data_IF_783983415491
#
_entry.id   IF_783983415491
#
_cell.length_a   1.000
_cell.length_b   1.000
_cell.length_c   1.000
_cell.angle_alpha   90.00
_cell.angle_beta   90.00
_cell.angle_gamma   90.00
#
_symmetry.space_group_name_H-M   'P 1'
#
loop_
_entity.id
_entity.type
_entity.pdbx_description
1 polymer ?
#
# COMPACT_ATOMS: atom_id res chain seq x y z
N UNK A 1 -7.77 -4.02 25.71
CA UNK A 1 -7.77 -5.87 26.14
C UNK A 1 -8.30 -6.27 24.94
N UNK A 2 -7.62 -6.42 24.08
CA UNK A 2 -7.98 -7.30 22.55
C UNK A 2 -7.82 -8.76 23.23
N UNK A 3 -8.12 -9.98 22.67
CA UNK A 3 -7.99 -11.29 22.83
C UNK A 3 -8.08 -11.90 21.98
N UNK A 4 -6.70 -12.74 21.09
CA UNK A 4 -6.50 -12.68 19.88
C UNK A 4 -7.03 -14.55 19.98
N UNK A 5 -8.17 -14.97 19.67
CA UNK A 5 -8.35 -16.19 19.45
C UNK A 5 -9.46 -16.34 18.24
N UNK A 6 -9.38 -15.70 17.07
CA UNK A 6 -9.91 -16.92 15.97
C UNK A 6 -9.36 -17.23 14.73
N UNK A 7 -9.55 -18.68 15.46
CA UNK A 7 -8.54 -19.91 14.55
C UNK A 7 -9.64 -20.25 13.18
N UNK A 8 -9.32 -19.51 11.97
CA UNK A 8 -10.01 -19.99 10.96
C UNK A 8 -9.82 -21.54 10.87
N UNK A 9 -11.02 -22.38 10.20
CA UNK A 9 -11.50 -23.81 10.35
C UNK A 9 -11.70 -24.11 9.01
N UNK A 10 -10.33 -24.65 8.47
CA UNK A 10 -11.07 -25.56 6.94
C UNK A 10 -12.03 -26.42 7.28
N UNK A 11 -12.84 -26.69 6.39
CA UNK A 11 -13.93 -27.58 6.25
C UNK A 11 -13.82 -28.51 5.39
N UNK A 12 -12.76 -29.64 5.29
CA UNK A 12 -12.96 -31.45 4.73
C UNK A 12 -14.02 -32.19 4.76
N UNK A 13 -15.22 -32.22 4.12
CA UNK A 13 -15.90 -32.70 4.54
C UNK A 13 -15.58 -34.52 4.52
N UNK A 14 -15.28 -35.25 4.95
CA UNK A 14 -15.62 -36.68 5.07
C UNK A 14 -16.00 -37.58 5.55
N UNK A 15 -16.97 -38.83 5.25
CA UNK A 15 -17.74 -39.65 6.19
C UNK A 15 -17.02 -40.71 7.16
N UNK A 16 -17.64 -41.04 7.88
CA UNK A 16 -17.39 -42.34 8.79
C UNK A 16 -16.78 -42.73 9.66
N UNK A 17 -17.03 -42.42 11.16
CA UNK A 17 -16.54 -43.37 12.08
C UNK A 17 -14.68 -43.99 12.53
N UNK A 18 -14.19 -43.16 13.22
CA UNK A 18 -13.26 -43.41 14.39
C UNK A 18 -12.18 -42.36 14.79
N UNK A 19 -12.33 -41.76 15.93
CA UNK A 19 -11.32 -40.83 16.48
C UNK A 19 -10.26 -41.41 17.11
N UNK A 20 -9.13 -41.50 16.25
CA UNK A 20 -8.15 -42.05 17.05
C UNK A 20 -6.97 -40.70 17.49
N UNK A 21 -6.62 -40.20 18.35
CA UNK A 21 -5.94 -39.21 18.08
C UNK A 21 -3.81 -39.98 18.80
N UNK A 22 -3.14 -39.28 17.54
CA UNK A 22 -2.20 -39.58 17.63
C UNK A 22 -1.29 -38.45 17.66
N UNK A 23 -0.78 -38.29 18.86
CA UNK A 23 0.30 -37.51 18.91
C UNK A 23 1.65 -37.95 18.60
N UNK A 24 2.08 -37.18 18.05
CA UNK A 24 4.02 -37.26 17.74
C UNK A 24 4.69 -36.32 18.66
N UNK A 25 5.08 -37.50 19.49
CA UNK A 25 6.16 -36.08 20.64
C UNK A 25 7.56 -35.58 20.10
N UNK A 26 8.16 -35.06 19.85
CA UNK A 26 9.14 -34.89 20.11
C UNK A 26 9.91 -34.05 21.30
N UNK A 27 10.68 -34.82 22.33
CA UNK A 27 11.24 -34.42 23.35
C UNK A 27 12.29 -32.93 23.43
N UNK A 28 12.18 -32.05 24.27
CA UNK A 28 13.30 -31.77 24.30
C UNK A 28 13.21 -31.01 26.44
N UNK A 29 13.87 -31.08 27.06
CA UNK A 29 14.08 -31.11 28.54
C UNK A 29 14.10 -29.26 29.00
N UNK A 30 14.00 -28.85 29.61
CA UNK A 30 13.79 -29.37 31.30
C UNK A 30 13.01 -28.39 32.23
N UNK A 31 12.30 -28.92 33.06
CA UNK A 31 11.85 -27.96 34.21
C UNK A 31 12.51 -27.36 35.41
N UNK A 32 12.74 -25.91 35.99
CA UNK A 32 12.71 -26.02 37.34
C UNK A 32 12.16 -24.98 37.61
N UNK A 33 11.86 -25.15 38.92
CA UNK A 33 10.35 -24.48 39.85
C UNK A 33 11.08 -22.84 40.29
N UNK A 34 9.40 -22.40 40.63
CA UNK A 34 9.15 -21.33 40.94
C UNK A 34 9.58 -21.15 42.51
N UNK A 35 10.31 -20.08 43.12
CA UNK A 35 10.35 -19.72 44.68
C UNK A 35 9.52 -18.12 44.58
N UNK A 36 8.79 -17.76 45.95
CA UNK A 36 7.76 -16.63 46.31
C UNK A 36 8.80 -15.72 46.51
N UNK A 37 8.12 -14.00 46.68
CA UNK A 37 8.98 -13.36 46.84
C UNK A 37 9.28 -12.51 47.66
N UNK A 38 10.50 -11.58 47.51
CA UNK A 38 11.01 -10.50 48.61
C UNK A 38 10.99 -9.11 48.01
N UNK A 39 10.34 -8.39 48.70
CA UNK A 39 10.69 -7.06 48.24
C UNK A 39 11.01 -5.64 49.39
N UNK A 40 11.64 -4.73 49.07
CA UNK A 40 12.90 -4.04 48.15
C UNK A 40 14.17 -3.76 48.89
N UNK A 41 15.07 -3.77 48.39
CA UNK A 41 16.33 -2.60 47.80
C UNK A 41 16.13 -2.22 46.90
N UNK A 42 16.45 -0.60 47.15
CA UNK A 42 16.86 0.19 45.98
C UNK A 42 17.94 -0.18 45.30
N UNK A 43 18.06 -0.24 43.97
CA UNK A 43 19.44 0.13 43.16
C UNK A 43 19.49 0.77 41.73
N UNK A 44 19.58 1.70 41.29
CA UNK A 44 19.39 2.45 39.93
C UNK A 44 19.44 1.18 39.00
N UNK A 45 18.79 1.83 38.00
CA UNK A 45 19.26 1.26 36.47
C UNK A 45 19.72 2.42 35.27
N UNK A 46 20.93 1.38 35.29
CA UNK A 46 20.90 2.34 33.58
C UNK A 46 21.14 1.20 32.56
N UNK A 47 19.74 1.56 31.32
CA UNK A 47 20.63 1.16 29.60
C UNK A 47 19.28 1.23 29.15
N UNK A 48 19.42 2.39 28.49
CA UNK A 48 18.46 3.06 27.37
C UNK A 48 19.22 3.22 26.76
N UNK A 49 20.94 3.26 26.66
CA UNK A 49 21.71 3.86 25.84
C UNK A 49 22.46 2.78 24.74
N UNK A 50 22.28 1.48 25.33
CA UNK A 50 22.95 0.45 24.33
C UNK A 50 22.10 0.19 22.66
N UNK A 51 20.25 1.07 23.06
CA UNK A 51 19.94 0.57 21.68
C UNK A 51 19.76 1.54 20.73
N UNK A 52 20.01 2.76 21.33
CA UNK A 52 20.50 3.86 20.33
C UNK A 52 21.94 4.14 20.05
N UNK A 53 22.86 3.77 20.70
CA UNK A 53 24.29 3.65 19.69
C UNK A 53 24.44 2.48 18.66
N UNK A 54 23.40 1.39 19.04
CA UNK A 54 23.43 0.16 17.87
C UNK A 54 22.96 0.67 16.89
N UNK A 55 21.58 1.31 17.08
CA UNK A 55 20.93 2.06 15.89
C UNK A 55 21.47 3.36 15.37
N UNK A 56 22.62 3.84 15.82
CA UNK A 56 23.34 5.32 15.12
C UNK A 56 24.27 4.80 14.71
N UNK A 57 25.01 3.18 15.22
CA UNK A 57 26.36 2.73 14.37
C UNK A 57 25.58 1.74 13.12
N UNK A 58 24.57 1.44 12.94
CA UNK A 58 23.58 0.81 11.96
C UNK A 58 23.65 2.23 11.02
N UNK A 59 23.31 2.96 11.19
CA UNK A 59 22.85 4.09 10.19
C UNK A 59 24.25 4.72 9.82
N UNK A 60 25.50 4.96 10.52
CA UNK A 60 26.90 5.27 10.34
C UNK A 60 27.22 4.12 9.16
N UNK A 61 27.20 3.15 9.55
CA UNK A 61 27.46 1.93 8.56
C UNK A 61 26.93 1.67 7.27
N UNK A 62 25.46 2.35 7.26
CA UNK A 62 24.76 2.54 6.14
C UNK A 62 25.03 3.74 4.96
N UNK A 63 25.27 5.10 5.88
CA UNK A 63 26.28 5.97 5.31
C UNK A 63 27.34 5.95 4.58
N UNK A 64 28.09 4.80 5.55
CA UNK A 64 29.49 4.80 4.63
C UNK A 64 29.42 3.50 3.45
N UNK A 65 28.67 3.01 4.10
CA UNK A 65 28.68 2.09 2.30
C UNK A 65 28.14 2.85 1.17
N UNK A 66 26.83 3.82 1.47
CA UNK A 66 26.29 4.89 0.96
C UNK A 66 27.52 6.09 -0.27
N UNK A 67 28.12 6.88 0.96
CA UNK A 67 29.11 7.60 0.22
C UNK A 67 30.86 6.76 0.06
N UNK A 68 30.61 5.74 0.48
CA UNK A 68 31.58 5.04 -0.40
C UNK A 68 30.84 4.47 -2.09
N UNK A 69 31.39 5.74 -2.51
CA UNK A 69 31.02 5.41 -3.91
C UNK A 69 31.70 4.10 -4.46
N UNK A 70 30.95 3.59 -5.02
CA UNK A 70 31.47 2.36 -5.87
C UNK A 70 32.22 3.03 -7.33
N UNK A 71 33.75 3.18 -6.28
CA UNK A 71 34.53 3.65 -7.54
C UNK A 71 34.77 2.29 -7.99
N UNK A 72 34.31 2.70 -9.24
CA UNK A 72 34.01 1.84 -10.66
C UNK A 72 35.44 2.16 -11.20
N UNK A 73 36.51 2.39 -10.43
CA UNK A 73 37.58 2.39 -11.32
C UNK A 73 38.71 1.29 -11.42
N UNK A 74 37.82 0.28 -11.57
CA UNK A 74 38.90 -1.32 -11.64
C UNK A 74 38.08 -2.41 -12.44
N UNK A 75 36.73 -2.51 -12.30
CA UNK A 75 36.11 -3.28 -12.90
C UNK A 75 35.68 -2.92 -14.74
N UNK A 76 36.95 -3.35 -15.40
CA UNK A 76 37.35 -3.26 -16.90
C UNK A 76 36.13 -4.52 -16.81
N UNK A 77 34.64 -4.22 -17.52
CA UNK A 77 32.97 -4.83 -18.19
C UNK A 77 33.97 -5.30 -19.38
N UNK A 78 34.44 -6.51 -19.78
CA UNK A 78 35.01 -6.78 -21.02
C UNK A 78 33.67 -7.37 -21.77
N UNK A 79 33.17 -6.43 -22.58
CA UNK A 79 31.56 -6.88 -23.40
C UNK A 79 31.98 -8.34 -23.86
N UNK A 80 31.41 -9.50 -23.21
CA UNK A 80 31.87 -10.87 -23.60
C UNK A 80 30.88 -10.90 -24.99
N UNK A 81 31.80 -11.87 -25.96
CA UNK A 81 30.97 -12.11 -27.10
C UNK A 81 29.45 -12.86 -27.08
N UNK A 82 28.31 -12.41 -27.49
CA UNK A 82 27.50 -12.40 -27.73
C UNK A 82 27.33 -13.45 -28.33
N UNK A 83 27.23 -15.06 -27.99
CA UNK A 83 26.58 -16.50 -29.00
C UNK A 83 25.36 -16.45 -29.14
N UNK A 84 24.87 -16.03 -30.54
CA UNK A 84 23.36 -15.85 -30.86
C UNK A 84 23.45 -17.47 -30.86
N UNK A 85 21.87 -17.99 -31.27
CA UNK A 85 21.39 -19.10 -31.96
C UNK A 85 20.83 -18.75 -33.60
N UNK A 86 21.70 -18.99 -34.69
CA UNK A 86 22.08 -18.92 -35.96
C UNK A 86 21.00 -19.81 -37.03
N UNK A 87 20.57 -21.22 -36.00
CA UNK A 87 19.78 -21.87 -36.81
C UNK A 87 18.62 -21.18 -37.14
N UNK A 88 18.09 -21.34 -38.61
CA UNK A 88 17.01 -20.85 -38.97
C UNK A 88 15.53 -22.29 -38.16
N UNK A 89 14.69 -21.52 -37.50
CA UNK A 89 13.77 -22.12 -36.66
C UNK A 89 12.28 -21.53 -36.76
N UNK A 90 11.53 -22.67 -36.95
CA UNK A 90 9.83 -21.82 -37.65
C UNK A 90 9.32 -21.17 -35.64
N UNK A 91 9.17 -20.12 -35.98
CA UNK A 91 8.52 -19.82 -34.84
C UNK A 91 7.48 -20.62 -33.79
N UNK A 92 7.93 -20.66 -32.52
CA UNK A 92 6.91 -21.97 -31.86
C UNK A 92 7.14 -23.45 -32.14
N UNK A 93 8.62 -23.57 -32.72
CA UNK A 93 8.83 -25.14 -32.88
C UNK A 93 10.01 -25.53 -32.07
N UNK A 94 10.30 -26.45 -31.88
CA UNK A 94 11.16 -27.06 -30.79
C UNK A 94 12.47 -27.24 -31.44
N UNK A 95 13.32 -25.92 -30.91
CA UNK A 95 14.70 -25.79 -31.29
C UNK A 95 15.28 -27.21 -31.49
N UNK A 96 16.24 -27.08 -32.27
CA UNK A 96 17.00 -28.13 -32.90
C UNK A 96 18.18 -28.41 -31.63
N UNK A 97 18.21 -28.77 -31.42
CA UNK A 97 19.64 -29.46 -30.12
C UNK A 97 20.80 -30.02 -31.29
N UNK A 98 20.67 -30.74 -32.44
CA UNK A 98 21.45 -31.59 -32.77
C UNK A 98 22.73 -31.11 -32.98
N UNK A 99 22.73 -29.80 -33.22
CA UNK A 99 24.12 -28.86 -33.77
C UNK A 99 24.94 -28.34 -32.47
N UNK A 100 26.13 -28.65 -33.18
CA UNK A 100 27.35 -28.22 -31.64
C UNK A 100 26.75 -27.03 -30.61
N UNK A 101 27.06 -27.30 -29.50
CA UNK A 101 26.92 -26.36 -28.55
C UNK A 101 27.95 -25.60 -28.42
N UNK A 102 27.72 -23.91 -28.18
CA UNK A 102 28.50 -23.05 -28.33
C UNK A 102 29.43 -23.70 -26.92
N UNK A 103 31.10 -23.26 -26.92
CA UNK A 103 31.76 -23.75 -26.08
C UNK A 103 31.74 -23.28 -24.53
N UNK A 104 30.91 -21.98 -24.41
CA UNK A 104 30.48 -20.96 -23.22
C UNK A 104 28.91 -20.97 -23.19
N UNK A 105 28.46 -21.32 -21.86
CA UNK A 105 26.99 -20.82 -21.98
C UNK A 105 26.29 -19.25 -22.42
N UNK A 106 25.47 -19.21 -23.12
CA UNK A 106 25.31 -18.04 -23.60
C UNK A 106 23.77 -17.86 -23.37
N UNK A 107 22.72 -17.18 -22.61
CA UNK A 107 21.41 -17.48 -22.03
C UNK A 107 20.68 -17.23 -23.23
N UNK A 108 21.08 -15.78 -24.37
CA UNK A 108 20.52 -15.20 -25.84
C UNK A 108 20.95 -16.72 -26.94
N UNK A 109 21.59 -17.70 -26.56
CA UNK A 109 21.31 -18.99 -27.44
C UNK A 109 20.24 -19.62 -26.79
N UNK A 110 20.91 -20.43 -25.37
CA UNK A 110 19.86 -21.23 -24.70
C UNK A 110 18.57 -20.86 -24.43
N UNK A 111 18.17 -19.72 -24.17
CA UNK A 111 16.55 -19.44 -24.17
C UNK A 111 16.18 -19.07 -25.62
N UNK A 112 16.49 -19.08 -26.69
CA UNK A 112 15.96 -19.01 -27.90
C UNK A 112 15.28 -19.98 -28.46
N UNK A 113 14.06 -19.70 -28.96
CA UNK A 113 12.81 -20.64 -29.38
C UNK A 113 11.91 -21.13 -28.12
N UNK A 114 12.92 -21.58 -26.92
CA UNK A 114 11.67 -22.14 -26.11
C UNK A 114 10.45 -21.65 -25.92
N UNK A 115 10.57 -20.63 -25.37
CA UNK A 115 9.26 -19.77 -24.97
C UNK A 115 8.09 -19.84 -25.90
N UNK A 116 8.39 -19.66 -26.97
CA UNK A 116 7.25 -19.87 -28.08
C UNK A 116 7.12 -21.25 -27.99
N UNK A 117 7.95 -21.85 -28.34
CA UNK A 117 7.74 -23.15 -28.55
C UNK A 117 6.54 -24.33 -26.84
N UNK A 118 7.14 -23.63 -25.85
CA UNK A 118 6.38 -23.93 -24.55
C UNK A 118 5.16 -23.65 -24.37
N UNK A 119 4.59 -21.87 -24.88
CA UNK A 119 3.40 -21.42 -25.25
C UNK A 119 2.54 -22.45 -26.15
N UNK A 120 3.01 -22.72 -27.70
CA UNK A 120 2.48 -23.57 -28.78
C UNK A 120 1.63 -24.82 -27.99
N UNK A 121 2.80 -25.17 -27.65
CA UNK A 121 2.14 -26.83 -26.99
C UNK A 121 1.55 -26.80 -25.67
N UNK A 122 1.10 -25.67 -25.49
CA UNK A 122 0.46 -25.72 -24.31
C UNK A 122 0.90 -25.99 -22.42
N UNK A 123 2.29 -26.22 -22.83
CA UNK A 123 2.93 -26.90 -21.47
C UNK A 123 2.26 -26.13 -20.31
N UNK A 124 1.88 -24.68 -20.20
CA UNK A 124 1.47 -23.83 -19.21
C UNK A 124 -0.08 -24.14 -18.81
N UNK A 125 -0.96 -24.84 -19.69
CA UNK A 125 -2.08 -24.72 -19.32
C UNK A 125 -2.37 -26.44 -18.48
N UNK A 126 -4.06 -26.52 -17.94
CA UNK A 126 -3.89 -27.14 -16.83
C UNK A 126 -4.34 -28.84 -17.71
N UNK A 127 -5.13 -28.35 -18.98
CA UNK A 127 -5.28 -29.19 -19.48
C UNK A 127 -4.36 -30.19 -20.64
N UNK A 128 -3.04 -29.69 -20.60
CA UNK A 128 -1.76 -30.68 -20.70
C UNK A 128 -1.84 -31.51 -19.64
N UNK A 129 -1.51 -30.91 -18.38
CA UNK A 129 -1.25 -31.35 -17.18
C UNK A 129 -1.78 -32.67 -16.67
N UNK A 130 -2.98 -32.95 -17.30
CA UNK A 130 -3.87 -34.02 -16.74
C UNK A 130 -3.57 -35.05 -17.71
N UNK A 131 -3.04 -34.86 -19.09
CA UNK A 131 -2.51 -35.74 -19.95
C UNK A 131 -0.87 -36.80 -19.50
N UNK A 132 -0.64 -36.25 -18.54
CA UNK A 132 1.05 -36.78 -17.74
C UNK A 132 0.57 -37.86 -17.72
N UNK A 133 1.74 -38.73 -17.49
CA UNK A 133 2.02 -39.88 -16.92
C UNK A 133 1.99 -40.40 -15.63
N UNK A 134 2.44 -39.14 -15.08
CA UNK A 134 2.37 -38.94 -13.58
C UNK A 134 1.18 -37.91 -12.85
N UNK A 135 0.72 -37.52 -13.50
CA UNK A 135 -0.57 -36.58 -13.14
C UNK A 135 -1.41 -37.61 -12.19
N UNK A 136 -1.88 -36.42 -11.22
CA UNK A 136 -2.59 -36.54 -9.91
C UNK A 136 -3.76 -36.38 -9.97
N UNK A 137 -4.83 -36.45 -9.03
CA UNK A 137 -5.99 -35.88 -9.09
C UNK A 137 -5.67 -34.93 -8.04
N UNK A 138 -5.02 -34.23 -8.24
CA UNK A 138 -4.92 -33.00 -7.04
C UNK A 138 -3.96 -31.40 -8.02
N UNK A 139 -5.00 -30.30 -7.52
CA UNK A 139 -5.23 -29.06 -8.37
C UNK A 139 -4.16 -28.21 -7.49
N UNK A 140 -3.37 -26.94 -7.77
CA UNK A 140 -2.68 -26.00 -7.16
C UNK A 140 -2.82 -24.94 -8.47
N UNK A 141 -3.78 -23.93 -7.41
CA UNK A 141 -3.83 -22.18 -8.64
C UNK A 141 -3.07 -21.06 -7.98
N UNK A 142 -2.71 -20.52 -8.82
CA UNK A 142 -2.00 -19.02 -8.59
C UNK A 142 -2.76 -17.96 -9.48
N UNK A 143 -3.09 -16.99 -8.72
CA UNK A 143 -3.27 -15.69 -9.84
C UNK A 143 -1.41 -15.22 -9.86
N UNK A 144 -1.27 -14.47 -11.07
CA UNK A 144 -0.01 -13.34 -10.69
C UNK A 144 -0.68 -12.34 -9.91
N UNK A 145 -0.18 -11.49 -8.61
CA UNK A 145 -0.47 -10.19 -8.26
C UNK A 145 -0.43 -9.39 -9.65
N UNK A 146 -1.54 -8.52 -10.01
CA UNK A 146 -1.53 -8.33 -11.14
C UNK A 146 -0.55 -6.69 -11.36
N UNK A 147 0.65 -6.69 -12.55
CA UNK A 147 1.24 -5.30 -12.54
C UNK A 147 0.36 -4.11 -13.46
N UNK A 148 0.57 -3.29 -12.07
CA UNK A 148 -0.43 -2.22 -12.80
C UNK A 148 -0.05 -1.27 -13.96
N UNK A 149 -0.51 -0.98 -14.83
CA UNK A 149 -0.44 -0.57 -16.56
C UNK A 149 -0.08 0.63 -16.39
N UNK A 150 1.28 0.76 -15.39
CA UNK A 150 1.83 2.21 -15.17
C UNK A 150 3.10 2.61 -15.84
N UNK A 151 3.92 1.25 -16.37
CA UNK A 151 4.98 1.20 -16.95
C UNK A 151 5.67 -0.21 -17.19
N UNK A 152 6.97 -0.12 -16.95
CA UNK A 152 7.63 -1.20 -17.29
C UNK A 152 8.03 -1.93 -16.01
N UNK A 153 8.35 -3.48 -15.78
CA UNK A 153 8.22 -4.46 -14.81
C UNK A 153 9.77 -3.66 -14.54
N UNK A 154 9.59 -3.79 -12.67
CA UNK A 154 11.15 -3.79 -12.30
C UNK A 154 11.30 -4.87 -11.16
N UNK A 155 12.67 -4.87 -10.53
CA UNK A 155 13.10 -5.86 -9.90
C UNK A 155 12.13 -6.64 -9.02
N UNK A 156 11.66 -5.74 -8.38
CA UNK A 156 10.52 -6.36 -7.48
C UNK A 156 9.06 -7.23 -8.24
N UNK A 157 8.85 -7.20 -9.17
CA UNK A 157 8.01 -7.97 -10.32
C UNK A 157 9.07 -9.13 -10.81
N UNK A 158 9.98 -9.04 -10.87
CA UNK A 158 10.98 -10.00 -11.03
C UNK A 158 11.34 -10.93 -9.98
N UNK A 159 11.39 -10.64 -9.07
CA UNK A 159 11.66 -11.63 -7.40
C UNK A 159 10.40 -12.34 -7.41
N UNK A 160 9.14 -11.49 -7.69
CA UNK A 160 7.64 -12.30 -7.35
C UNK A 160 7.20 -13.11 -8.49
N UNK A 161 7.48 -12.83 -9.61
CA UNK A 161 7.31 -13.93 -10.66
C UNK A 161 8.25 -15.38 -10.37
N UNK A 162 9.90 -14.95 -10.14
CA UNK A 162 10.41 -15.83 -9.84
C UNK A 162 9.89 -16.88 -9.29
N UNK A 163 9.76 -16.73 -7.77
CA UNK A 163 8.87 -17.37 -6.67
C UNK A 163 7.65 -17.96 -7.36
N UNK A 164 7.04 -17.37 -7.84
CA UNK A 164 5.65 -17.83 -8.22
C UNK A 164 5.97 -18.96 -9.50
N UNK A 165 6.89 -18.82 -10.39
CA UNK A 165 7.11 -20.03 -11.16
C UNK A 165 7.74 -20.77 -10.97
N UNK A 166 8.83 -20.97 -9.89
CA UNK A 166 9.42 -22.04 -9.04
C UNK A 166 8.38 -23.03 -8.60
N UNK A 167 7.73 -22.00 -7.83
CA UNK A 167 6.41 -23.04 -7.10
C UNK A 167 5.34 -23.88 -8.09
N UNK A 168 5.01 -22.70 -9.31
CA UNK A 168 4.26 -23.52 -10.36
C UNK A 168 4.94 -24.94 -10.95
N UNK A 169 6.49 -24.60 -11.23
CA UNK A 169 6.98 -25.49 -12.21
C UNK A 169 7.11 -26.74 -11.46
N UNK A 170 7.20 -26.11 -10.06
CA UNK A 170 7.31 -27.31 -9.11
C UNK A 170 6.76 -28.77 -9.03
N UNK A 171 5.29 -27.98 -8.63
CA UNK A 171 3.82 -28.89 -8.40
C UNK A 171 3.52 -29.01 -9.85
N UNK A 172 3.90 -28.91 -10.80
CA UNK A 172 3.54 -29.36 -12.18
C UNK A 172 4.64 -30.85 -12.20
N UNK A 173 5.92 -30.66 -12.34
CA UNK A 173 6.78 -31.81 -12.10
C UNK A 173 6.22 -33.11 -10.60
N UNK A 174 5.78 -32.37 -9.71
CA UNK A 174 4.81 -33.84 -9.21
C UNK A 174 3.37 -33.65 -9.29
N UNK A 175 3.31 -33.81 -10.88
CA UNK A 175 1.94 -33.90 -11.24
C UNK A 175 0.34 -33.31 -10.88
N UNK A 176 0.50 -32.25 -10.48
CA UNK A 176 -0.72 -31.48 -9.81
C UNK A 176 -1.11 -30.93 -11.20
N UNK A 177 -2.20 -30.42 -11.29
CA UNK A 177 -3.32 -29.45 -12.19
C UNK A 177 -2.64 -28.22 -11.93
N UNK A 178 -1.68 -27.60 -12.39
CA UNK A 178 -1.19 -26.34 -12.16
C UNK A 178 -1.98 -25.15 -13.15
N UNK A 179 -2.57 -24.05 -12.27
CA UNK A 179 -3.25 -23.26 -12.86
C UNK A 179 -2.30 -21.74 -12.61
N UNK A 180 -1.45 -21.26 -13.16
CA UNK A 180 -1.12 -20.20 -12.93
C UNK A 180 -1.74 -18.62 -13.68
N UNK A 181 -2.27 -18.13 -13.49
CA UNK A 181 -3.40 -16.65 -14.32
C UNK A 181 -2.92 -15.44 -14.28
N UNK A 182 -2.34 -15.36 -15.87
CA UNK A 182 -1.88 -14.17 -16.21
C UNK A 182 -2.70 -13.11 -15.60
N UNK A 183 -2.51 -11.75 -15.47
CA UNK A 183 -3.28 -10.53 -15.74
C UNK A 183 -2.81 -9.11 -15.37
N UNK A 184 -3.47 -8.42 -15.76
CA UNK A 184 -2.95 -6.82 -15.74
C UNK A 184 -4.06 -5.76 -14.58
N UNK A 185 -3.72 -5.26 -14.18
CA UNK A 185 -4.30 -4.32 -13.06
C UNK A 185 -4.71 -2.80 -14.05
N UNK A 186 -5.49 -2.41 -14.26
CA UNK A 186 -6.49 -1.11 -14.85
C UNK A 186 -5.70 0.35 -13.59
N UNK A 187 -5.38 -0.40 -12.08
CA UNK A 187 -4.38 0.86 -10.88
C UNK A 187 -5.69 2.49 -10.74
N UNK A 188 -6.53 2.34 -11.81
CA UNK A 188 -7.22 3.82 -11.33
C UNK A 188 -6.47 4.38 -11.18
N UNK A 189 -6.38 5.71 -10.38
CA UNK A 189 -5.81 6.82 -10.18
C UNK A 189 -4.12 6.99 -10.42
N UNK A 190 -4.02 5.78 -10.24
CA UNK A 190 -1.61 6.08 -10.78
C UNK A 190 -1.89 5.22 -12.30
N UNK A 191 -2.64 5.19 -12.31
CA UNK A 191 -2.86 4.88 -14.47
C UNK A 191 -3.61 6.88 -15.06
N UNK A 192 -4.11 7.03 -14.31
CA UNK A 192 -4.84 8.52 -14.43
C UNK A 192 -3.59 9.40 -14.73
N UNK A 193 -2.88 9.41 -13.21
CA UNK A 193 -1.45 10.17 -13.13
C UNK A 193 -0.78 10.06 -13.83
N UNK A 194 -0.41 9.12 -14.41
CA UNK A 194 0.92 8.87 -15.48
C UNK A 194 0.36 9.47 -16.55
N UNK A 195 -0.80 8.60 -17.47
CA UNK A 195 -1.33 9.21 -18.26
C UNK A 195 -1.19 11.06 -18.33
N UNK A 196 -2.08 11.59 -17.38
CA UNK A 196 -1.95 12.85 -17.37
C UNK A 196 -0.52 13.53 -17.40
N UNK A 197 0.30 12.75 -16.70
CA UNK A 197 2.11 13.22 -16.65
C UNK A 197 2.49 13.20 -18.05
N UNK A 198 2.33 12.17 -18.79
CA UNK A 198 2.55 11.49 -20.25
C UNK A 198 1.72 12.65 -21.13
N UNK A 199 0.34 12.90 -21.10
CA UNK A 199 -0.08 14.47 -21.96
C UNK A 199 0.98 15.37 -21.91
N UNK A 200 0.67 16.05 -20.68
CA UNK A 200 1.29 17.23 -20.72
C UNK A 200 2.81 17.52 -20.97
N UNK A 201 3.70 16.03 -20.69
CA UNK A 201 4.64 16.64 -21.49
C UNK A 201 5.10 16.51 -22.80
N UNK A 202 3.85 15.20 -23.52
CA UNK A 202 4.17 15.35 -24.74
C UNK A 202 3.14 16.18 -26.05
N UNK A 203 2.09 16.64 -25.63
CA UNK A 203 1.14 17.19 -26.00
C UNK A 203 0.92 18.96 -25.50
N UNK A 204 1.79 19.38 -24.03
CA UNK A 204 1.28 20.52 -23.57
C UNK A 204 0.01 20.71 -22.84
N UNK A 205 -0.57 19.71 -23.06
CA UNK A 205 -2.34 19.69 -22.95
C UNK A 205 -2.62 19.11 -21.01
N UNK A 206 -3.61 19.30 -20.08
CA UNK A 206 -3.84 18.81 -19.24
C UNK A 206 -4.87 18.07 -19.52
N UNK A 207 -5.76 17.29 -17.99
CA UNK A 207 -6.83 16.51 -18.50
C UNK A 207 -8.28 17.23 -18.75
N UNK A 208 -8.19 18.29 -18.25
CA UNK A 208 -8.92 19.13 -18.22
C UNK A 208 -8.99 20.01 -19.58
N UNK A 209 -8.38 19.96 -20.62
CA UNK A 209 -8.29 19.90 -21.72
C UNK A 209 -8.95 18.79 -22.92
N UNK A 210 -9.29 17.85 -22.35
CA UNK A 210 -9.76 16.89 -22.95
C UNK A 210 -11.38 16.54 -22.41
N UNK A 211 -12.40 16.39 -23.35
CA UNK A 211 -13.74 15.58 -23.25
C UNK A 211 -13.11 14.29 -22.58
N UNK A 212 -14.31 13.57 -21.47
CA UNK A 212 -13.86 12.49 -21.00
C UNK A 212 -13.92 11.10 -21.58
N UNK A 213 -14.49 11.18 -22.79
CA UNK A 213 -14.69 10.18 -23.75
C UNK A 213 -12.92 10.33 -24.13
N UNK A 214 -12.45 10.96 -24.68
CA UNK A 214 -10.98 11.44 -25.41
C UNK A 214 -10.51 10.90 -24.30
N UNK A 215 -10.38 11.22 -22.96
CA UNK A 215 -9.22 11.28 -22.05
C UNK A 215 -8.92 9.52 -21.77
N UNK A 216 -10.17 9.26 -21.92
CA UNK A 216 -10.39 7.37 -21.59
C UNK A 216 -10.20 7.10 -22.49
N UNK A 217 -9.72 6.97 -24.15
CA UNK A 217 -9.49 6.93 -25.11
C UNK A 217 -7.92 7.18 -24.90
N UNK A 218 -7.31 7.73 -24.66
CA UNK A 218 -5.87 8.09 -24.18
C UNK A 218 -5.54 7.01 -23.16
N UNK A 219 -6.25 6.44 -22.18
CA UNK A 219 -6.03 5.77 -21.43
C UNK A 219 -6.04 4.84 -21.86
N UNK A 220 -6.93 4.27 -22.82
CA UNK A 220 -6.90 2.71 -23.25
C UNK A 220 -6.00 2.51 -23.99
N UNK A 221 -5.44 3.49 -24.99
CA UNK A 221 -4.45 3.60 -25.87
C UNK A 221 -2.93 3.43 -25.26
N UNK A 222 -3.01 3.62 -24.06
CA UNK A 222 -1.52 3.82 -22.50
C UNK A 222 -2.10 1.85 -22.34
N UNK A 223 -2.74 1.51 -21.83
CA UNK A 223 -3.05 0.30 -21.13
C UNK A 223 -2.91 -1.12 -22.56
N UNK A 224 -3.16 -0.49 -23.76
CA UNK A 224 -2.21 -1.70 -24.62
C UNK A 224 -1.58 -1.22 -25.18
N UNK A 225 -0.79 -0.19 -24.92
CA UNK A 225 1.20 -0.19 -25.45
C UNK A 225 1.21 -0.72 -24.00
N UNK A 226 1.32 -0.46 -22.68
CA UNK A 226 2.03 -1.30 -21.98
C UNK A 226 1.25 -2.67 -21.07
N UNK A 227 0.34 -3.03 -21.60
CA UNK A 227 -0.09 -4.54 -21.68
C UNK A 227 0.89 -4.98 -22.35
N UNK A 228 0.80 -4.91 -23.60
CA UNK A 228 2.00 -5.75 -24.48
C UNK A 228 3.47 -5.65 -23.61
N UNK A 229 3.87 -4.84 -23.59
CA UNK A 229 5.25 -4.50 -23.12
C UNK A 229 5.23 -5.27 -21.86
N UNK A 230 4.20 -5.40 -20.83
CA UNK A 230 4.27 -5.81 -19.60
C UNK A 230 4.41 -7.75 -19.76
N UNK A 231 3.94 -7.75 -20.41
CA UNK A 231 3.55 -9.12 -20.85
C UNK A 231 4.72 -9.74 -21.69
N UNK A 232 5.33 -9.07 -22.74
CA UNK A 232 7.03 -9.39 -23.16
C UNK A 232 7.31 -9.60 -22.31
N UNK A 233 7.93 -8.78 -21.48
CA UNK A 233 8.63 -8.84 -20.21
C UNK A 233 8.39 -10.17 -19.15
N UNK A 234 7.23 -10.49 -19.03
CA UNK A 234 7.22 -11.85 -18.36
C UNK A 234 7.40 -13.01 -18.96
N UNK A 235 7.21 -13.07 -20.56
CA UNK A 235 7.44 -14.05 -20.77
C UNK A 235 8.96 -14.29 -21.50
N UNK A 236 9.82 -13.10 -21.15
CA UNK A 236 10.96 -12.83 -21.17
C UNK A 236 11.69 -13.59 -20.19
N UNK A 237 11.05 -13.17 -18.92
CA UNK A 237 11.78 -13.91 -17.88
C UNK A 237 11.23 -15.19 -17.88
N UNK A 238 11.07 -16.06 -18.47
CA UNK A 238 10.43 -17.32 -18.69
C UNK A 238 9.21 -17.36 -17.64
N UNK A 239 8.16 -16.43 -17.17
CA UNK A 239 7.48 -17.19 -16.66
C UNK A 239 5.84 -17.97 -17.47
N UNK A 240 5.76 -19.30 -16.50
CA UNK A 240 5.16 -20.50 -16.60
C UNK A 240 3.53 -20.52 -16.73
N UNK A 241 2.95 -19.03 -17.61
CA UNK A 241 1.63 -18.02 -16.70
C UNK A 241 0.88 -19.20 -18.07
N UNK A 242 -0.20 -19.27 -17.90
CA UNK A 242 -1.89 -20.11 -18.83
C UNK A 242 -1.77 -18.50 -19.55
N UNK A 243 -1.47 -17.95 -20.28
CA UNK A 243 -1.76 -16.84 -21.36
C UNK A 243 -3.25 -17.10 -21.86
N UNK A 244 -3.50 -18.15 -22.14
CA UNK A 244 -5.49 -18.49 -22.85
C UNK A 244 -5.89 -18.08 -21.60
N UNK A 245 -5.67 -17.34 -20.14
CA UNK A 245 -6.96 -17.01 -19.54
C UNK A 245 -6.27 -15.65 -19.25
N UNK A 246 -5.29 -14.69 -19.80
CA UNK A 246 -5.06 -13.54 -19.89
C UNK A 246 -6.04 -12.95 -18.86
N UNK A 247 -5.77 -12.29 -18.00
CA UNK A 247 -7.48 -11.10 -17.59
C UNK A 247 -6.58 -9.47 -17.61
N UNK A 248 -7.67 -8.36 -17.39
CA UNK A 248 -7.42 -7.01 -17.51
C UNK A 248 -8.57 -6.94 -16.31
N UNK A 249 -8.22 -6.24 -15.49
CA UNK A 249 -9.50 -5.79 -14.10
C UNK A 249 -10.47 -5.27 -14.54
N UNK A 250 -10.56 -4.43 -15.36
CA UNK A 250 -11.39 -3.52 -16.49
C UNK A 250 -12.24 -4.75 -17.61
N UNK A 251 -11.89 -6.13 -17.88
CA UNK A 251 -12.63 -6.55 -18.96
C UNK A 251 -14.53 -6.54 -18.18
N UNK A 252 -15.11 -7.10 -19.12
CA UNK A 252 -16.47 -7.33 -19.06
C UNK A 252 -17.20 -8.13 -17.91
N UNK A 253 -16.15 -9.34 -17.94
CA UNK A 253 -16.55 -10.68 -16.65
C UNK A 253 -16.07 -10.11 -15.60
N UNK A 254 -14.69 -9.14 -14.97
CA UNK A 254 -14.44 -8.48 -13.89
C UNK A 254 -15.31 -7.63 -13.38
N UNK A 255 -15.85 -6.47 -14.89
CA UNK A 255 -16.50 -5.67 -13.70
C UNK A 255 -17.86 -6.14 -13.33
N UNK A 256 -18.41 -7.28 -14.26
CA UNK A 256 -19.97 -7.62 -13.59
C UNK A 256 -19.55 -8.45 -12.21
N UNK A 257 -18.38 -8.85 -12.06
CA UNK A 257 -17.96 -9.58 -11.00
C UNK A 257 -17.74 -8.58 -9.49
N UNK A 258 -17.49 -7.60 -9.61
CA UNK A 258 -17.32 -6.66 -8.84
C UNK A 258 -18.37 -5.94 -8.78
N UNK A 259 -19.72 -5.43 -9.80
CA UNK A 259 -21.00 -5.07 -9.25
C UNK A 259 -21.29 -5.85 -8.61
N UNK A 260 -21.60 -7.08 -8.61
CA UNK A 260 -22.43 -8.34 -7.80
C UNK A 260 -21.66 -8.25 -6.68
N UNK A 261 -20.40 -8.09 -6.39
CA UNK A 261 -19.89 -7.92 -4.88
C UNK A 261 -20.07 -7.19 -4.48
N UNK A 262 -20.51 -5.89 -4.74
CA UNK A 262 -21.38 -4.27 -4.69
C UNK A 262 -22.34 -4.24 -3.58
N UNK A 263 -23.14 -4.82 -5.13
CA UNK A 263 -25.09 -5.29 -4.27
C UNK A 263 -24.87 -6.34 -3.16
N UNK A 264 -24.11 -7.40 -3.30
CA UNK A 264 -24.14 -8.73 -2.35
C UNK A 264 -23.42 -8.01 -0.46
N UNK A 265 -22.51 -6.93 -0.95
CA UNK A 265 -22.11 -6.32 0.58
C UNK A 265 -23.44 -5.44 0.59
N UNK A 266 -23.97 -4.45 -0.14
CA UNK A 266 -25.53 -3.76 -0.35
C UNK A 266 -26.05 -4.43 0.66
N UNK A 267 -26.44 -5.02 0.36
CA UNK A 267 -27.81 -6.84 0.55
C UNK A 267 -27.62 -6.50 2.06
N UNK A 268 -26.56 -7.25 2.06
CA UNK A 268 -25.77 -7.31 3.65
C UNK A 268 -25.54 -6.43 4.37
N UNK A 269 -25.82 -5.44 4.54
CA UNK A 269 -26.24 -3.69 5.43
C UNK A 269 -24.79 -3.63 5.08
N UNK A 270 -23.33 -4.06 4.57
CA UNK A 270 -21.92 -3.69 4.89
C UNK A 270 -21.25 -2.77 3.86
N UNK A 271 -22.40 -2.04 3.15
CA UNK A 271 -22.40 -0.72 2.61
C UNK A 271 -23.12 -0.04 2.63
N UNK A 272 -22.82 1.33 2.81
CA UNK A 272 -24.00 2.70 3.44
C UNK A 272 -23.41 3.72 2.93
N UNK A 273 -24.23 4.63 2.68
CA UNK A 273 -23.64 6.26 2.00
C UNK A 273 -24.24 6.39 3.30
N UNK A 274 -23.18 7.85 3.68
CA UNK A 274 -23.30 8.65 4.44
C UNK A 274 -22.31 9.69 4.19
N UNK A 275 -23.04 11.19 4.63
CA UNK A 275 -21.60 12.10 5.19
C UNK A 275 -20.74 12.16 6.44
N UNK A 276 -19.35 11.51 5.63
CA UNK A 276 -18.31 11.93 6.45
C UNK A 276 -16.96 12.49 6.19
N UNK A 277 -15.94 12.51 7.08
CA UNK A 277 -14.78 13.32 6.45
C UNK A 277 -13.80 12.46 5.39
N UNK A 278 -13.78 12.78 4.47
CA UNK A 278 -12.74 11.53 3.64
C UNK A 278 -11.43 12.96 2.89
N UNK A 279 -10.25 11.76 3.11
CA UNK A 279 -9.14 12.51 2.36
C UNK A 279 -9.60 13.06 0.89
N UNK A 280 -9.08 14.22 0.73
CA UNK A 280 -9.62 14.38 -0.14
C UNK A 280 -8.16 14.91 -1.02
N UNK A 281 -7.85 14.88 -2.46
CA UNK A 281 -6.33 15.22 -3.03
C UNK A 281 -7.35 16.54 -4.07
N UNK A 282 -6.86 17.64 -3.66
CA UNK A 282 -6.69 18.80 -4.32
C UNK A 282 -5.99 18.72 -5.65
N UNK A 283 -4.78 17.82 -6.16
CA UNK A 283 -4.26 17.33 -7.35
C UNK A 283 -5.16 16.68 -8.29
N UNK A 284 -5.75 15.54 -7.63
CA UNK A 284 -6.42 14.36 -8.43
C UNK A 284 -8.00 14.87 -8.56
N UNK A 285 -8.71 15.75 -7.64
CA UNK A 285 -9.98 16.49 -7.51
C UNK A 285 -10.63 14.62 -7.19
N UNK A 286 -10.25 14.17 -6.50
CA UNK A 286 -10.79 12.93 -5.83
C UNK A 286 -10.70 12.23 -4.13
N UNK A 287 -11.63 11.88 -3.34
CA UNK A 287 -11.52 11.02 -2.17
C UNK A 287 -10.30 10.10 -2.56
N UNK A 288 -9.29 9.49 -1.47
CA UNK A 288 -8.73 8.41 -1.09
C UNK A 288 -8.69 7.78 0.13
N UNK A 289 -8.34 6.78 -0.21
CA UNK A 289 -8.74 5.86 1.11
C UNK A 289 -7.41 6.11 2.29
N UNK A 290 -7.77 5.89 3.55
CA UNK A 290 -6.35 6.05 4.21
C UNK A 290 -5.09 4.87 4.42
N UNK A 291 -5.38 4.06 3.37
CA UNK A 291 -3.98 3.45 3.09
C UNK A 291 -3.27 4.10 1.61
N UNK A 292 -4.06 5.12 1.03
CA UNK A 292 -3.33 5.83 0.13
C UNK A 292 -2.87 7.09 0.07
N UNK A 293 -2.68 7.27 2.07
CA UNK A 293 -2.55 8.41 2.55
C UNK A 293 -0.85 8.00 2.92
N UNK A 294 0.10 8.73 2.57
CA UNK A 294 1.46 8.72 3.28
C UNK A 294 1.33 9.84 4.39
N UNK A 295 1.54 9.58 5.22
CA UNK A 295 2.03 10.29 6.65
C UNK A 295 3.55 10.90 6.59
N UNK A 296 3.68 12.14 6.25
CA UNK A 296 5.31 12.47 6.65
C UNK A 296 5.29 13.05 7.95
N UNK A 297 6.34 12.91 8.75
CA UNK A 297 6.56 13.67 9.90
C UNK A 297 7.69 14.97 9.64
N UNK A 298 7.02 16.04 10.20
CA UNK A 298 7.92 17.38 10.36
C UNK A 298 8.58 18.14 11.71
N UNK A 299 10.06 17.39 11.67
CA UNK A 299 10.45 17.80 12.46
C UNK A 299 10.50 19.81 13.55
N UNK A 300 9.86 20.53 12.42
CA UNK A 300 9.21 21.83 12.87
C UNK A 300 9.21 22.46 11.51
N UNK A 301 9.22 24.04 11.54
CA UNK A 301 8.84 24.99 10.37
C UNK A 301 9.83 24.19 8.74
N UNK A 302 9.17 23.95 7.95
CA UNK A 302 9.76 23.46 6.43
C UNK A 302 8.95 24.21 5.39
N UNK A 303 9.24 24.51 4.33
CA UNK A 303 9.42 25.04 3.10
C UNK A 303 9.09 23.79 2.11
N UNK A 304 7.50 23.10 2.24
CA UNK A 304 7.25 22.02 0.91
C UNK A 304 6.85 22.63 -0.48
N UNK A 305 7.45 22.12 -1.55
CA UNK A 305 6.88 22.25 -2.75
C UNK A 305 5.40 21.32 -2.94
N UNK A 306 4.60 22.16 -3.35
CA UNK A 306 3.20 20.89 -3.39
C UNK A 306 2.93 21.06 -4.87
N UNK A 307 2.12 19.89 -5.26
CA UNK A 307 1.83 20.18 -6.25
C UNK A 307 0.50 21.07 -6.80
N UNK A 308 0.50 22.15 -7.99
CA UNK A 308 0.16 23.51 -8.00
C UNK A 308 0.42 24.49 -7.77
N UNK A 309 0.91 24.47 -6.72
CA UNK A 309 1.71 26.08 -6.23
C UNK A 309 2.95 25.96 -6.67
N UNK A 310 3.04 27.28 -7.38
CA UNK A 310 4.28 27.83 -7.84
C UNK A 310 5.30 28.38 -6.71
N UNK A 311 5.01 28.70 -5.79
CA UNK A 311 5.81 28.82 -4.65
C UNK A 311 5.46 28.01 -3.52
N UNK A 312 6.91 27.27 -2.45
CA UNK A 312 6.74 26.30 -1.84
C UNK A 312 5.93 26.79 -0.37
N UNK A 313 5.26 26.28 0.22
CA UNK A 313 3.91 26.26 0.63
C UNK A 313 4.89 25.55 3.05
N UNK A 314 4.59 26.60 3.46
CA UNK A 314 5.13 25.88 4.78
C UNK A 314 3.99 25.41 5.64
N UNK A 315 4.80 24.49 6.21
CA UNK A 315 5.05 23.61 7.18
C UNK A 315 5.25 23.34 8.12
N UNK A 316 4.26 22.65 9.44
CA UNK A 316 5.32 22.42 10.96
C UNK A 316 5.65 23.73 12.13
N UNK A 317 4.52 24.75 11.14
CA UNK A 317 4.42 25.62 12.32
C UNK A 317 3.43 25.51 13.13
N UNK A 318 3.49 26.41 14.38
CA UNK A 318 2.11 26.19 15.24
C UNK A 318 1.83 27.23 15.52
N UNK A 319 0.81 28.15 15.68
CA UNK A 319 0.30 29.66 15.45
C UNK A 319 -0.88 29.17 16.52
N UNK A 320 -0.49 30.48 17.80
CA UNK A 320 -1.29 30.24 19.52
C UNK A 320 -2.03 31.87 18.93
N UNK A 321 -3.06 31.95 19.34
CA UNK A 321 -4.07 32.69 19.04
C UNK A 321 -5.19 33.12 20.35
N UNK A 322 -5.87 33.76 20.68
CA UNK A 322 -6.44 33.75 21.93
C UNK A 322 -8.06 34.21 21.55
N UNK A 323 -9.25 33.64 21.84
CA UNK A 323 -10.25 33.88 22.21
C UNK A 323 -10.93 34.41 23.43
N UNK A 324 -11.52 36.20 22.85
CA UNK A 324 -11.99 36.40 24.47
C UNK A 324 -13.56 35.52 24.92
N UNK A 325 -13.46 35.43 26.11
CA UNK A 325 -14.48 34.85 26.69
C UNK A 325 -15.93 35.75 27.05
N UNK A 326 -16.95 35.05 26.82
CA UNK A 326 -18.24 36.08 26.98
C UNK A 326 -18.49 36.61 28.16
N UNK A 327 -18.76 37.55 28.08
CA UNK A 327 -19.30 38.68 29.66
C UNK A 327 -18.04 38.38 30.34
N UNK A 328 -17.24 38.61 30.10
CA UNK A 328 -15.90 38.55 31.51
C UNK A 328 -14.50 39.14 31.02
N UNK A 329 -13.80 39.55 30.95
CA UNK A 329 -12.26 39.78 31.09
C UNK A 329 -11.44 38.84 30.93
N UNK A 330 -11.20 38.36 29.86
CA UNK A 330 -10.49 36.88 29.94
C UNK A 330 -10.34 36.62 28.07
N UNK A 331 -9.56 35.22 27.97
CA UNK A 331 -9.39 35.34 27.13
C UNK A 331 -8.88 33.24 27.21
N UNK A 332 -8.99 32.50 26.06
CA UNK A 332 -8.75 31.16 25.78
C UNK A 332 -7.60 31.09 24.80
N UNK A 333 -6.44 31.00 25.58
CA UNK A 333 -5.49 31.13 23.93
C UNK A 333 -5.47 29.30 23.40
N UNK A 334 -5.86 29.00 22.06
CA UNK A 334 -5.49 27.47 21.54
C UNK A 334 -3.99 27.89 20.58
N UNK A 335 -3.95 26.10 20.09
CA UNK A 335 -2.68 26.24 19.47
C UNK A 335 -3.04 25.45 18.01
N UNK A 336 -2.67 26.05 17.19
CA UNK A 336 -2.99 25.26 16.11
C UNK A 336 -1.70 25.72 14.78
N UNK A 337 -2.04 24.00 13.58
CA UNK A 337 -1.09 24.40 12.91
C UNK A 337 -1.84 24.87 11.56
N UNK A 338 -3.47 24.87 11.33
CA UNK A 338 -4.51 25.89 10.46
C UNK A 338 -5.00 26.57 10.49
N UNK A 339 -3.98 28.02 11.24
CA UNK A 339 -5.44 29.15 11.30
C UNK A 339 -6.00 29.30 10.22
N UNK A 340 -5.99 29.20 9.24
CA UNK A 340 -7.09 29.11 7.96
C UNK A 340 -8.44 28.89 8.60
N UNK A 341 -8.23 27.51 9.08
CA UNK A 341 -9.53 26.83 9.10
C UNK A 341 -10.33 27.46 10.68
N UNK A 342 -9.82 28.39 10.94
CA UNK A 342 -10.59 29.11 12.52
C UNK A 342 -12.02 29.78 12.09
N UNK A 343 -12.39 29.93 10.65
CA UNK A 343 -13.75 30.30 10.65
C UNK A 343 -14.89 29.34 10.62
N UNK A 344 -14.05 27.59 10.15
CA UNK A 344 -15.24 27.00 10.52
C UNK A 344 -15.20 26.47 12.01
N UNK A 345 -14.60 27.27 13.06
CA UNK A 345 -14.52 26.72 14.52
C UNK A 345 -16.07 26.86 14.96
N UNK A 346 -16.28 25.53 15.96
CA UNK A 346 -17.77 25.47 16.46
C UNK A 346 -17.43 25.66 17.90
N UNK A 347 -16.36 25.32 18.46
CA UNK A 347 -16.13 24.74 19.86
C UNK A 347 -14.63 24.49 20.42
N UNK A 348 -14.44 25.17 21.50
CA UNK A 348 -13.09 24.86 22.42
C UNK A 348 -13.33 23.96 23.05
N UNK A 349 -11.93 22.84 22.66
CA UNK A 349 -11.95 21.68 23.64
C UNK A 349 -10.96 22.04 24.38
N UNK A 350 -11.34 21.31 26.10
CA UNK A 350 -9.99 21.56 26.50
C UNK A 350 -10.14 19.77 27.50
N UNK A 351 -8.84 19.63 28.15
CA UNK A 351 -8.89 18.36 29.06
C UNK A 351 -9.91 18.68 30.45
N UNK A 352 -10.75 17.89 31.00
CA UNK A 352 -11.49 18.01 32.00
C UNK A 352 -10.91 17.83 33.66
N UNK A 353 -9.53 17.70 33.45
CA UNK A 353 -8.59 17.84 34.40
C UNK A 353 -7.71 18.77 34.53
N UNK A 354 -8.29 19.74 33.51
CA UNK A 354 -6.69 20.56 33.59
C UNK A 354 -7.29 22.02 34.17
N UNK A 355 -6.06 21.91 35.67
CA UNK A 355 -6.64 23.06 36.34
C UNK A 355 -6.83 24.67 35.86
N UNK A 356 -5.91 24.81 34.57
CA UNK A 356 -5.51 26.02 34.14
C UNK A 356 -7.35 26.41 33.52
N UNK A 357 -8.25 25.50 33.73
CA UNK A 357 -9.54 25.84 32.20
C UNK A 357 -10.94 25.40 32.92
N UNK A 358 -10.53 24.47 34.47
CA UNK A 358 -11.84 24.61 35.45
C UNK A 358 -12.97 25.53 35.18
N UNK A 359 -12.65 26.71 35.64
CA UNK A 359 -13.63 28.17 35.68
C UNK A 359 -13.86 28.27 34.28
N UNK A 360 -13.65 27.83 33.31
CA UNK A 360 -13.83 28.40 32.02
C UNK A 360 -15.09 27.10 31.84
N UNK A 361 -15.21 25.89 32.00
CA UNK A 361 -16.32 24.89 31.92
C UNK A 361 -17.76 25.05 31.96
N UNK A 362 -17.85 24.85 30.15
CA UNK A 362 -19.39 25.69 30.20
C UNK A 362 -19.40 26.87 29.79
N UNK A 363 -18.83 27.94 29.62
CA UNK A 363 -18.24 28.97 29.25
C UNK A 363 -18.42 29.26 27.84
N UNK A 364 -18.45 30.03 27.37
CA UNK A 364 -18.50 30.66 25.78
C UNK A 364 -17.02 31.21 25.34
N UNK A 365 -16.59 31.44 24.71
CA UNK A 365 -15.93 32.38 23.91
C UNK A 365 -16.57 32.78 22.48
N UNK A 366 -16.07 34.66 22.94
CA UNK A 366 -16.30 35.09 21.38
C UNK A 366 -15.63 34.84 20.28
N UNK A 367 -15.96 34.17 18.83
CA UNK A 367 -14.96 34.26 17.67
C UNK A 367 -14.81 35.63 17.77
N UNK A 368 -13.35 36.61 16.99
CA UNK A 368 -13.36 37.71 16.83
C UNK A 368 -13.36 38.25 15.69
N UNK A 369 -13.80 37.25 14.37
CA UNK A 369 -13.75 37.74 12.70
C UNK A 369 -15.63 37.61 12.76
N UNK A 370 -15.94 36.72 13.26
CA UNK A 370 -17.79 36.65 12.99
C UNK A 370 -19.05 36.62 14.19
N UNK A 371 -19.92 36.98 14.28
CA UNK A 371 -20.60 37.09 15.67
C UNK A 371 -21.07 35.18 15.93
N UNK A 372 -20.54 34.92 16.16
CA UNK A 372 -20.22 33.31 16.55
C UNK A 372 -19.63 33.55 18.38
N UNK A 373 -20.73 32.78 18.96
CA UNK A 373 -20.07 31.87 20.50
C UNK A 373 -19.60 30.55 20.16
N UNK A 374 -18.47 30.10 20.58
CA UNK A 374 -18.04 29.00 20.95
C UNK A 374 -18.38 28.57 21.97
N UNK A 375 -18.85 27.18 22.39
CA UNK A 375 -18.79 26.60 23.42
C UNK A 375 -17.20 25.62 24.18
N UNK A 376 -17.14 26.00 24.94
CA UNK A 376 -15.67 25.43 25.69
C UNK A 376 -16.67 24.06 26.26
N UNK A 377 -15.99 23.04 25.59
CA UNK A 377 -15.99 21.63 25.97
C UNK A 377 -15.42 21.00 27.04
N UNK A 378 -15.50 20.07 27.27
CA UNK A 378 -14.64 18.67 28.03
C UNK A 378 -14.44 18.09 27.38
N UNK A 379 -13.36 17.56 27.00
CA UNK A 379 -12.98 15.81 26.44
C UNK A 379 -11.41 15.35 27.00
N UNK A 380 -11.30 14.27 27.67
CA UNK A 380 -10.61 13.20 27.78
C UNK A 380 -9.01 13.52 26.89
N UNK A 381 -9.67 13.45 25.61
CA UNK A 381 -8.91 13.26 24.49
C UNK A 381 -7.95 14.59 24.28
N UNK A 382 -8.12 15.30 24.82
CA UNK A 382 -7.30 16.99 24.73
C UNK A 382 -5.96 16.38 25.43
N UNK A 383 -4.96 16.93 24.88
CA UNK A 383 -3.35 16.38 25.34
C UNK A 383 -3.10 17.97 26.41
N UNK A 384 -2.96 18.04 27.63
CA UNK A 384 -2.87 19.06 28.57
C UNK A 384 -1.52 19.65 28.55
N UNK A 385 -0.20 19.19 27.88
CA UNK A 385 1.33 19.15 27.95
C UNK A 385 1.52 19.75 26.43
N UNK A 386 0.01 19.59 25.37
CA UNK A 386 1.20 19.88 24.11
C UNK A 386 0.06 21.12 23.76
N UNK A 387 0.88 22.38 23.17
CA UNK A 387 0.33 23.77 22.81
C UNK A 387 0.21 24.96 24.32
N UNK A 388 -1.23 24.69 24.11
CA UNK A 388 -1.47 25.48 25.48
C UNK A 388 -2.20 24.71 26.21
N UNK A 389 -2.70 23.17 25.78
CA UNK A 389 -3.95 22.74 26.53
C UNK A 389 -5.58 23.00 26.32
N UNK A 390 -5.49 24.30 25.19
CA UNK A 390 -6.90 24.46 24.33
C UNK A 390 -6.58 23.74 23.11
N UNK A 391 -7.55 23.70 22.74
CA UNK A 391 -7.47 22.79 21.11
C UNK A 391 -9.01 23.44 20.29
N UNK A 392 -8.98 24.59 19.09
CA UNK A 392 -9.86 25.08 18.54
C UNK A 392 -10.58 23.67 17.40
N UNK A 393 -12.04 23.92 18.07
CA UNK A 393 -12.66 22.36 17.16
C UNK A 393 -13.55 22.78 15.92
N UNK A 394 -12.53 22.31 14.45
CA UNK A 394 -12.80 22.49 13.56
C UNK A 394 -13.60 21.32 12.72
N UNK A 395 -15.01 20.63 12.68
CA UNK A 395 -15.20 19.24 12.40
C UNK A 395 -15.29 19.30 11.32
N UNK A 396 -15.65 19.88 10.48
CA UNK A 396 -15.53 19.91 8.29
C UNK A 396 -13.65 19.74 8.11
N UNK A 397 -13.02 19.79 8.57
CA UNK A 397 -11.72 20.14 8.12
C UNK A 397 -10.72 19.65 9.26
N UNK A 398 -10.87 18.88 10.29
CA UNK A 398 -9.75 17.18 10.54
C UNK A 398 -10.72 16.53 11.14
N UNK A 399 -9.87 14.75 11.33
CA UNK A 399 -10.66 13.75 11.69
C UNK A 399 -11.01 13.61 13.16
N UNK A 400 -10.02 14.46 14.19
CA UNK A 400 -10.07 14.19 15.95
C UNK A 400 -11.23 15.27 15.70
N UNK A 401 -11.33 16.18 15.38
CA UNK A 401 -12.38 17.32 15.39
C UNK A 401 -13.91 16.84 14.92
N UNK A 402 -13.84 16.03 13.55
CA UNK A 402 -14.77 15.27 13.13
C UNK A 402 -15.80 14.08 14.23
N UNK A 403 -14.59 13.37 14.87
CA UNK A 403 -15.34 12.37 15.85
C UNK A 403 -15.57 12.92 17.16
N UNK A 404 -14.57 14.21 17.38
CA UNK A 404 -15.15 15.05 18.88
C UNK A 404 -16.45 15.46 18.30
N UNK A 405 -16.74 15.94 17.39
CA UNK A 405 -18.18 16.85 16.85
C UNK A 405 -19.36 15.98 16.99
N UNK A 406 -19.31 14.46 16.77
CA UNK A 406 -20.03 13.23 17.08
C UNK A 406 -20.34 12.84 18.25
N UNK A 407 -19.46 12.80 19.44
CA UNK A 407 -19.29 13.12 20.48
C UNK A 407 -20.00 13.49 21.52
N UNK A 408 -19.94 15.27 21.32
CA UNK A 408 -19.91 16.34 22.21
C UNK A 408 -21.38 17.19 20.82
N UNK A 409 -22.47 16.17 19.82
CA UNK A 409 -23.00 17.22 19.25
C UNK A 409 -23.17 17.80 18.31
N UNK A 410 -21.59 18.37 17.77
CA UNK A 410 -21.67 19.74 17.24
C UNK A 410 -22.01 19.87 15.75
N UNK A 411 -22.29 21.15 15.44
CA UNK A 411 -21.83 21.48 14.00
C UNK A 411 -20.98 21.26 13.43
N UNK A 412 -20.74 20.93 12.04
CA UNK A 412 -20.16 20.85 10.77
C UNK A 412 -20.03 21.63 10.14
N UNK A 413 -19.51 22.76 10.08
CA UNK A 413 -19.23 24.00 9.37
C UNK A 413 -17.84 24.15 8.21
N UNK A 414 -17.96 23.98 7.02
CA UNK A 414 -17.03 24.44 6.13
C UNK A 414 -16.64 25.76 5.86
N UNK A 415 -15.33 26.13 5.74
CA UNK A 415 -14.74 26.84 5.03
C UNK A 415 -13.65 27.18 3.73
#
# INVERSE_FOLDING_TARGET
MWNPMCRLSLWVRQSGTHRVWVVWGCRLCSQKAVKPPKIPTQQSSPTLRPQFEKQRRKHEREKNILSKGLDNEGLKWTQKDKIVYSTSTIPGEKKDTSVPFPQAYSPEYVESCWYQWWEKEGFFTPEHHRKLPHAVNQTFSLCIPPPNVTGSLHLGHALTVAIEDTLSRWRRMQGYKVLWVPGCDHAGIATQSVVERRLLKTHGKRRQDYSREEFLQEVWNWKNEKGDEIYGQLRKLGASLDWTRTCFTMDPGFSSAVTEALVRLSDSGLIYRSEGLVNWSCALESAISDIEVDSKQLPGRTLLSVPGYEREVEFGTIVTFAYPVEGQDGEVCVSTTRPETMLGDVAIAVHPDDPRYTELHGRQCRHPFIDRLLPIISDASVDMQFGTGAVKITPAHDHADFLLSQRHELPRLTV
#
